data_IF_847999293842
#
_entry.id   IF_847999293842
#
_cell.length_a   1.000
_cell.length_b   1.000
_cell.length_c   1.000
_cell.angle_alpha   90.00
_cell.angle_beta   90.00
_cell.angle_gamma   90.00
#
_symmetry.space_group_name_H-M   'P 1'
#
loop_
_entity.id
_entity.type
_entity.pdbx_description
1 polymer ?
#
# COMPACT_ATOMS: atom_id res chain seq x y z
N UNK A 1 -5.41 12.24 23.97
CA UNK A 1 -3.88 12.39 23.41
C UNK A 1 -2.77 11.15 23.11
N UNK A 2 -2.73 10.30 23.83
CA UNK A 2 -1.72 9.07 23.85
C UNK A 2 -2.31 8.30 22.66
N UNK A 3 -3.69 8.05 22.65
CA UNK A 3 -4.23 6.74 21.72
C UNK A 3 -4.22 7.38 20.30
N UNK A 4 -4.12 8.43 20.33
CA UNK A 4 -4.73 9.07 18.93
C UNK A 4 -2.85 8.72 18.29
N UNK A 5 -1.74 9.67 18.70
CA UNK A 5 -0.61 9.16 18.59
C UNK A 5 -0.29 7.90 18.20
N UNK A 6 -1.01 7.15 19.02
CA UNK A 6 -0.28 5.28 18.50
C UNK A 6 -0.91 4.60 17.53
N UNK A 7 -2.12 5.09 17.50
CA UNK A 7 -2.88 5.25 16.20
C UNK A 7 -2.34 5.22 15.12
N UNK A 8 -1.69 6.96 15.05
CA UNK A 8 -1.17 7.13 13.77
C UNK A 8 0.14 6.50 13.36
N UNK A 9 1.15 6.28 14.82
CA UNK A 9 2.31 5.56 14.43
C UNK A 9 1.83 3.64 13.95
N UNK A 10 0.72 3.13 14.29
CA UNK A 10 0.44 1.77 13.85
C UNK A 10 0.16 1.71 12.25
N UNK A 11 -0.42 3.03 12.23
CA UNK A 11 -1.21 3.61 11.07
C UNK A 11 0.13 3.61 9.64
N UNK A 12 1.17 4.54 10.35
CA UNK A 12 2.85 4.59 9.80
C UNK A 12 3.14 2.86 9.31
N UNK A 13 3.23 2.55 10.17
CA UNK A 13 4.08 1.37 9.91
C UNK A 13 3.16 0.48 8.96
N UNK A 14 1.84 0.54 9.19
CA UNK A 14 1.00 -0.37 7.69
C UNK A 14 1.29 0.31 6.66
N UNK A 15 1.48 1.70 6.39
CA UNK A 15 1.53 1.93 5.46
C UNK A 15 3.05 1.93 4.66
N UNK A 16 4.43 1.88 5.78
CA UNK A 16 5.69 1.62 5.38
C UNK A 16 5.75 -0.03 5.11
N UNK A 17 4.90 -0.77 5.39
CA UNK A 17 4.74 -2.67 5.46
C UNK A 17 4.16 -2.79 3.91
N UNK A 18 2.93 -1.56 3.83
CA UNK A 18 2.33 -1.83 2.09
C UNK A 18 3.21 -1.41 1.04
N UNK A 19 3.83 -0.23 1.69
CA UNK A 19 5.00 0.30 0.48
C UNK A 19 6.12 -1.30 0.11
N UNK A 20 6.74 -1.61 1.41
CA UNK A 20 7.92 -2.77 1.25
C UNK A 20 6.91 -3.69 0.10
N UNK A 21 5.89 -4.16 0.70
CA UNK A 21 5.51 -5.45 -0.10
C UNK A 21 5.40 -4.67 -1.72
N UNK A 22 4.78 -3.66 -2.22
CA UNK A 22 4.32 -3.23 -2.96
C UNK A 22 5.74 -2.75 -4.02
N UNK A 23 6.44 -2.27 -3.01
CA UNK A 23 7.91 -1.76 -4.03
C UNK A 23 8.89 -4.12 -4.24
N UNK A 24 8.73 -4.53 -3.14
CA UNK A 24 8.89 -5.74 -3.89
C UNK A 24 8.11 -6.46 -4.76
N UNK A 25 7.05 -6.27 -5.10
CA UNK A 25 6.25 -7.11 -6.28
C UNK A 25 6.38 -6.08 -7.56
N UNK A 26 6.41 -4.88 -7.42
CA UNK A 26 6.81 -4.25 -8.36
C UNK A 26 8.44 -4.14 -9.24
N UNK A 27 8.93 -4.22 -7.97
CA UNK A 27 10.16 -4.98 -8.26
C UNK A 27 11.22 -6.59 -9.00
N UNK A 28 10.15 -7.18 -8.70
CA UNK A 28 9.98 -8.67 -9.20
C UNK A 28 9.10 -8.50 -10.68
N UNK A 29 8.67 -7.24 -11.08
CA UNK A 29 8.21 -7.48 -11.93
C UNK A 29 6.98 -7.96 -12.24
N UNK A 30 6.20 -8.35 -10.76
CA UNK A 30 4.95 -9.07 -10.66
C UNK A 30 3.99 -8.03 -10.87
N UNK A 31 2.94 -8.19 -11.73
CA UNK A 31 1.19 -7.42 -12.00
C UNK A 31 0.83 -8.04 -10.80
N UNK A 32 0.28 -6.90 -9.91
CA UNK A 32 -0.20 -7.11 -8.79
C UNK A 32 -2.29 -6.70 -9.31
N UNK A 33 -2.92 -7.95 -8.96
CA UNK A 33 -4.14 -7.82 -10.04
C UNK A 33 -5.32 -6.74 -9.19
N UNK A 34 -4.46 -6.25 -7.63
CA UNK A 34 -5.29 -5.04 -7.36
C UNK A 34 -4.97 -4.02 -8.10
N UNK A 35 -4.15 -3.55 -8.37
CA UNK A 35 -3.60 -2.83 -9.33
C UNK A 35 -4.17 -2.85 -10.94
N UNK A 36 -3.91 -3.61 -11.24
CA UNK A 36 -5.07 -3.54 -12.83
C UNK A 36 -5.97 -3.79 -12.83
N UNK A 37 -6.57 -3.80 -11.75
CA UNK A 37 -7.98 -3.39 -11.25
C UNK A 37 -8.25 -1.93 -11.37
N UNK A 38 -7.56 -1.02 -10.67
CA UNK A 38 -7.48 -0.20 -10.42
C UNK A 38 -7.20 1.24 -11.33
N UNK A 39 -6.07 -0.14 -12.79
CA UNK A 39 -5.89 0.46 -14.07
C UNK A 39 -7.21 0.51 -14.60
N UNK A 40 -8.19 -0.02 -15.28
CA UNK A 40 -9.31 -0.69 -15.78
C UNK A 40 -10.05 0.29 -15.27
N UNK A 41 -10.18 0.79 -13.87
CA UNK A 41 -11.19 1.86 -13.47
C UNK A 41 -10.80 3.36 -13.26
N UNK A 42 -9.77 3.91 -13.44
CA UNK A 42 -9.39 5.22 -13.47
C UNK A 42 -9.17 5.38 -15.34
N UNK A 43 -9.87 4.45 -16.37
CA UNK A 43 -9.46 4.36 -17.84
C UNK A 43 -10.79 4.69 -17.99
N UNK A 44 -11.78 4.36 -17.58
CA UNK A 44 -13.35 4.15 -17.49
C UNK A 44 -14.22 5.64 -17.48
#
# INVERSE_FOLDING_TARGET
MVRSIFVRVQLLEALYLCRAIFHDVVFQGGSLPFFQNCKLKIER
#
